data_IF_520773981058
#
_entry.id   IF_520773981058
#
_cell.length_a   1.000
_cell.length_b   1.000
_cell.length_c   1.000
_cell.angle_alpha   90.00
_cell.angle_beta   90.00
_cell.angle_gamma   90.00
#
_symmetry.space_group_name_H-M   'P 1'
#
loop_
_entity.id
_entity.type
_entity.pdbx_description
1 polymer ?
#
# COMPACT_ATOMS: atom_id res chain seq x y z
N UNK A 1 -5.93 66.73 -9.41
CA UNK A 1 -6.18 65.69 -10.22
C UNK A 1 -5.13 64.58 -11.12
N UNK A 2 -4.84 63.99 -11.00
CA UNK A 2 -3.51 63.58 -11.93
C UNK A 2 -4.07 61.71 -12.19
N UNK A 3 -3.34 61.74 -13.37
CA UNK A 3 -4.31 60.20 -13.85
C UNK A 3 -3.38 59.16 -13.57
N UNK A 4 -4.41 58.12 -13.77
CA UNK A 4 -4.12 56.67 -12.99
C UNK A 4 -3.47 56.15 -14.81
N UNK A 5 -2.01 55.88 -14.47
CA UNK A 5 -1.67 54.60 -15.83
C UNK A 5 -1.62 53.52 -15.36
N UNK A 6 -2.61 52.54 -16.31
CA UNK A 6 -2.81 51.45 -15.58
C UNK A 6 -1.86 50.72 -16.88
N UNK A 7 -1.06 49.84 -15.77
CA UNK A 7 -0.24 48.73 -16.28
C UNK A 7 -0.77 47.62 -16.82
N UNK A 8 -1.22 47.03 -17.63
CA UNK A 8 -1.48 45.66 -18.04
C UNK A 8 -0.38 44.62 -18.16
N UNK A 9 -0.32 43.99 -16.91
CA UNK A 9 0.78 43.07 -17.14
C UNK A 9 0.27 41.65 -17.38
N UNK A 10 1.21 41.28 -18.67
CA UNK A 10 0.50 40.13 -19.42
C UNK A 10 1.04 38.70 -18.71
N UNK A 11 -0.19 38.34 -18.78
CA UNK A 11 -0.06 36.56 -18.49
C UNK A 11 1.10 35.88 -19.14
N UNK A 12 1.96 35.47 -19.02
CA UNK A 12 2.24 34.29 -19.55
C UNK A 12 1.73 32.89 -18.80
N UNK A 13 1.29 32.28 -18.79
CA UNK A 13 0.78 30.71 -19.13
C UNK A 13 2.05 30.07 -18.21
N UNK A 14 2.16 29.68 -17.16
CA UNK A 14 2.89 28.80 -16.12
C UNK A 14 2.24 27.44 -16.37
N UNK A 15 2.81 26.91 -17.67
CA UNK A 15 2.76 25.09 -17.75
C UNK A 15 2.96 24.65 -16.15
N UNK A 16 2.14 24.39 -15.57
CA UNK A 16 2.40 23.23 -14.45
C UNK A 16 2.91 21.84 -14.41
N UNK A 17 4.25 22.04 -14.09
CA UNK A 17 4.47 20.15 -14.32
C UNK A 17 3.36 19.81 -13.37
N UNK A 18 3.53 18.63 -13.90
CA UNK A 18 2.68 17.68 -12.74
C UNK A 18 3.75 17.00 -11.83
N UNK A 19 3.19 18.02 -10.59
CA UNK A 19 3.69 17.70 -9.32
C UNK A 19 2.78 16.60 -8.11
N UNK A 20 3.20 15.35 -9.01
CA UNK A 20 2.34 14.10 -8.51
C UNK A 20 3.70 13.36 -7.82
N UNK A 21 5.42 13.64 -7.86
CA UNK A 21 5.86 12.70 -7.24
C UNK A 21 7.24 13.75 -6.42
N UNK A 22 6.42 15.08 -5.85
CA UNK A 22 7.37 15.78 -4.86
C UNK A 22 6.77 15.78 -3.54
N UNK A 23 7.02 14.55 -2.95
CA UNK A 23 6.50 14.69 -1.53
C UNK A 23 7.78 13.88 -0.89
N UNK A 24 8.98 14.81 -0.06
CA UNK A 24 9.80 14.14 0.33
C UNK A 24 11.31 13.90 0.24
N UNK A 25 11.82 14.34 -0.88
CA UNK A 25 13.25 15.15 -0.56
C UNK A 25 13.36 16.15 0.45
N UNK A 26 14.17 15.55 1.76
CA UNK A 26 14.59 16.49 2.45
C UNK A 26 16.18 16.32 2.04
N UNK A 27 17.11 17.24 1.58
CA UNK A 27 18.51 17.50 1.39
C UNK A 27 19.23 17.24 2.52
N UNK A 28 19.93 16.19 2.69
CA UNK A 28 20.85 16.41 3.57
C UNK A 28 21.33 15.66 5.12
N UNK A 29 21.21 14.12 4.46
CA UNK A 29 21.45 13.45 5.84
C UNK A 29 22.00 12.56 5.10
N UNK A 30 22.97 11.79 4.48
CA UNK A 30 23.56 10.37 4.01
C UNK A 30 24.39 9.90 4.93
N UNK A 31 23.68 9.21 6.21
CA UNK A 31 24.34 8.60 7.26
C UNK A 31 24.38 7.25 6.27
N UNK A 32 26.03 6.64 6.39
CA UNK A 32 26.43 5.34 5.86
C UNK A 32 25.90 4.44 5.99
N UNK A 33 25.74 3.46 5.20
CA UNK A 33 24.88 2.05 4.88
C UNK A 33 26.13 1.11 5.32
N UNK A 34 25.68 1.43 7.06
CA UNK A 34 26.91 -0.17 7.85
C UNK A 34 24.90 -0.97 7.81
N UNK A 35 25.71 -2.42 7.23
CA UNK A 35 24.92 -3.66 7.60
C UNK A 35 24.69 -3.88 8.89
N UNK A 36 23.31 -3.16 9.35
CA UNK A 36 22.72 -3.36 10.89
C UNK A 36 22.00 -4.61 10.24
N UNK A 37 22.59 -5.41 11.34
CA UNK A 37 21.99 -6.66 11.86
C UNK A 37 20.96 -5.97 12.76
N UNK A 38 19.23 -7.01 12.20
CA UNK A 38 18.62 -7.52 13.10
C UNK A 38 17.86 -6.41 14.21
N UNK A 39 17.97 -4.61 13.73
CA UNK A 39 17.26 -4.26 14.70
C UNK A 39 15.99 -4.53 14.39
N UNK A 40 15.25 -5.13 15.70
CA UNK A 40 14.03 -4.91 16.26
C UNK A 40 13.26 -3.28 16.28
N UNK A 41 12.84 -2.67 15.69
CA UNK A 41 12.03 -1.62 15.64
C UNK A 41 11.35 -1.59 16.63
N UNK A 42 11.70 -1.47 17.86
CA UNK A 42 10.97 -1.25 19.18
C UNK A 42 10.01 0.05 19.33
N UNK A 43 9.35 0.57 18.21
CA UNK A 43 8.14 1.61 17.86
C UNK A 43 6.97 0.86 17.50
N UNK A 44 6.06 1.32 18.09
CA UNK A 44 4.60 0.25 18.21
C UNK A 44 4.57 0.48 16.63
N UNK A 45 4.48 -0.72 15.67
CA UNK A 45 4.14 -0.76 14.28
C UNK A 45 2.50 -0.80 14.11
N UNK A 46 2.20 0.61 13.07
CA UNK A 46 0.71 0.39 12.88
C UNK A 46 0.94 0.05 11.35
N UNK A 47 -0.44 -0.67 11.04
CA UNK A 47 -0.77 -1.04 9.80
C UNK A 47 -1.12 0.25 9.48
N UNK A 48 -0.70 0.72 8.42
CA UNK A 48 -0.94 1.76 7.31
C UNK A 48 -1.13 1.73 6.07
N UNK A 49 -1.64 2.70 4.96
CA UNK A 49 -1.77 2.68 3.85
C UNK A 49 -0.83 1.58 3.30
N UNK A 50 0.81 2.64 3.25
CA UNK A 50 2.13 1.61 2.61
C UNK A 50 2.55 0.61 3.17
N UNK A 51 1.76 -0.01 4.42
CA UNK A 51 1.47 -1.72 4.07
C UNK A 51 1.02 -2.33 2.71
N UNK A 52 0.28 -2.12 1.73
CA UNK A 52 -0.23 -2.34 0.75
C UNK A 52 0.48 -2.55 -0.13
N UNK A 53 0.19 -3.88 -0.88
CA UNK A 53 1.23 -4.41 -1.79
C UNK A 53 0.70 -6.14 -2.31
N UNK A 54 1.86 -6.60 -2.47
CA UNK A 54 1.24 -7.89 -3.29
C UNK A 54 2.66 -8.41 -2.74
N UNK A 55 2.76 -9.54 -1.58
CA UNK A 55 4.11 -10.09 -1.49
C UNK A 55 3.92 -11.78 -1.65
N UNK A 56 4.68 -12.31 -1.83
CA UNK A 56 4.90 -14.61 -2.22
C UNK A 56 5.30 -14.87 -0.74
N UNK A 57 5.20 -15.76 -0.61
CA UNK A 57 6.43 -17.10 -0.25
C UNK A 57 7.07 -18.07 -0.79
N UNK A 58 8.34 -17.64 -1.02
CA UNK A 58 9.56 -17.90 -2.06
C UNK A 58 9.68 -19.35 -1.60
N UNK A 59 9.29 -20.11 -0.21
CA UNK A 59 9.17 -21.23 0.53
C UNK A 59 8.35 -22.20 -0.54
N UNK A 60 7.24 -21.68 -0.75
CA UNK A 60 5.84 -22.02 -1.35
C UNK A 60 5.35 -21.24 -2.42
N UNK A 61 6.45 -22.05 -3.70
CA UNK A 61 5.91 -20.96 -4.76
C UNK A 61 4.35 -21.08 -4.92
N UNK A 62 3.66 -20.32 -5.58
CA UNK A 62 2.26 -20.43 -6.36
C UNK A 62 1.46 -19.95 -4.46
N UNK A 63 2.06 -19.32 -3.85
CA UNK A 63 1.53 -18.75 -2.43
C UNK A 63 1.51 -17.18 -2.32
N UNK A 64 0.95 -16.47 -1.77
CA UNK A 64 1.21 -15.22 -1.21
C UNK A 64 -0.06 -14.69 -1.31
N UNK A 65 -0.19 -12.81 -0.75
CA UNK A 65 -1.19 -12.52 -0.04
C UNK A 65 -1.34 -10.98 -1.16
N UNK A 66 -1.82 -10.27 -1.45
CA UNK A 66 -2.01 -8.88 -1.95
C UNK A 66 -3.27 -8.74 -0.88
N UNK A 67 -2.68 -7.13 -0.22
CA UNK A 67 -3.26 -6.31 0.70
C UNK A 67 -3.33 -4.97 0.12
N UNK A 68 -4.56 -4.46 0.51
CA UNK A 68 -5.23 -2.77 0.08
C UNK A 68 -5.42 -2.76 1.41
N UNK A 69 -5.23 -1.61 2.09
CA UNK A 69 -5.42 -0.66 3.10
C UNK A 69 -6.59 0.34 2.13
N UNK A 70 -7.38 0.38 2.43
CA UNK A 70 -8.53 1.15 1.10
C UNK A 70 -8.36 2.72 2.84
N UNK A 71 -8.99 3.74 1.56
CA UNK A 71 -9.57 5.14 2.12
C UNK A 71 -9.96 5.31 3.65
N UNK A 72 -11.15 4.93 3.87
CA UNK A 72 -11.91 4.15 4.94
C UNK A 72 -11.17 4.25 6.08
N UNK A 73 -9.87 3.14 6.58
CA UNK A 73 -9.12 2.84 7.06
C UNK A 73 -9.97 0.75 7.22
N UNK A 74 -10.18 0.34 6.20
CA UNK A 74 -10.51 -0.70 6.40
C UNK A 74 -9.51 -1.70 5.36
N UNK A 75 -9.18 -3.15 5.36
CA UNK A 75 -8.29 -3.70 5.03
C UNK A 75 -9.61 -4.48 3.34
N UNK A 76 -8.68 -5.07 2.38
CA UNK A 76 -8.98 -6.19 1.69
C UNK A 76 -7.88 -6.92 1.37
N UNK A 77 -7.91 -8.00 1.81
CA UNK A 77 -6.59 -9.09 0.69
C UNK A 77 -7.35 -9.85 0.25
N UNK A 78 -6.68 -10.75 -1.05
CA UNK A 78 -6.72 -12.20 -1.62
C UNK A 78 -5.13 -12.75 -1.30
N UNK A 79 -5.67 -13.96 -1.13
CA UNK A 79 -4.85 -15.06 -0.43
C UNK A 79 -4.85 -16.01 -1.67
N UNK A 80 -3.76 -16.12 -2.33
CA UNK A 80 -3.24 -17.53 -3.23
C UNK A 80 -3.06 -18.88 -2.90
N UNK A 81 -3.47 -19.77 -2.62
CA UNK A 81 -2.63 -20.78 -1.62
C UNK A 81 -3.06 -21.93 -2.85
N UNK A 82 -3.01 -23.53 -1.66
CA UNK A 82 -3.54 -24.45 -2.30
C UNK A 82 -4.53 -24.85 -1.23
N UNK A 83 -5.40 -25.71 -1.84
CA UNK A 83 -6.76 -26.24 -1.19
C UNK A 83 -5.96 -27.07 0.39
N UNK A 84 -6.42 -27.45 1.52
CA UNK A 84 -6.47 -28.15 2.23
C UNK A 84 -5.97 -29.27 2.13
N UNK A 85 -5.64 -30.05 2.73
CA UNK A 85 -5.42 -31.84 2.81
C UNK A 85 -6.84 -32.63 2.52
N UNK A 86 -6.66 -33.07 1.65
CA UNK A 86 -7.90 -34.61 1.07
C UNK A 86 -9.03 -33.25 0.71
N UNK A 87 -8.81 -32.15 -0.11
CA UNK A 87 -9.39 -31.32 -0.68
C UNK A 87 -9.13 -31.60 -2.37
N UNK A 88 -9.66 -32.00 -3.16
CA UNK A 88 -9.49 -31.68 -4.87
C UNK A 88 -8.88 -30.05 -5.46
N UNK A 89 -7.75 -30.27 -6.08
CA UNK A 89 -7.98 -28.81 -7.01
C UNK A 89 -6.50 -28.30 -6.87
N UNK A 90 -5.81 -28.01 -7.61
CA UNK A 90 -4.33 -26.94 -7.84
C UNK A 90 -4.50 -26.01 -7.49
N UNK A 91 -5.39 -25.26 -7.52
CA UNK A 91 -5.02 -23.90 -6.53
C UNK A 91 -6.59 -23.57 -5.57
N UNK A 92 -6.26 -22.48 -4.84
CA UNK A 92 -7.62 -22.14 -3.65
C UNK A 92 -7.17 -20.88 -4.05
N UNK A 93 -8.19 -19.93 -3.62
CA UNK A 93 -7.66 -18.34 -3.08
C UNK A 93 -8.80 -18.39 -2.37
N UNK A 94 -8.71 -17.20 -1.46
CA UNK A 94 -9.32 -16.85 -0.52
C UNK A 94 -9.39 -15.29 -0.69
N UNK A 95 -10.77 -14.52 -0.32
CA UNK A 95 -11.40 -13.05 -0.62
C UNK A 95 -11.51 -12.80 0.81
N UNK A 96 -10.62 -11.98 1.78
CA UNK A 96 -11.47 -10.70 2.45
C UNK A 96 -11.28 -9.79 2.46
N UNK A 97 -12.87 -9.27 3.38
CA UNK A 97 -13.20 -8.13 2.94
C UNK A 97 -13.34 -7.22 4.07
N UNK A 98 -13.52 -5.67 4.33
CA UNK A 98 -13.93 -5.35 5.58
C UNK A 98 -12.99 -5.42 6.72
N UNK A 99 -12.09 -5.53 6.52
CA UNK A 99 -10.79 -6.07 7.31
C UNK A 99 -10.83 -4.96 8.48
N UNK A 100 -10.75 -4.90 9.82
CA UNK A 100 -10.51 -4.07 10.73
C UNK A 100 -9.06 -4.10 11.32
N UNK A 101 -8.57 -2.53 11.15
CA UNK A 101 -7.04 -2.43 11.75
C UNK A 101 -7.14 -2.18 13.15
N UNK A 102 -6.08 -2.65 13.78
CA UNK A 102 -6.41 -3.17 15.36
C UNK A 102 -4.33 -2.37 15.53
N UNK A 103 -4.11 -1.76 15.80
CA UNK A 103 -2.62 -1.74 15.85
C UNK A 103 -2.07 -2.10 14.75
N UNK A 104 -1.11 -3.08 15.32
CA UNK A 104 -0.23 -4.24 14.43
C UNK A 104 -1.23 -5.29 13.20
N UNK A 105 -2.19 -5.49 13.80
CA UNK A 105 -3.60 -6.50 13.28
C UNK A 105 -4.10 -5.74 12.37
N UNK A 106 -4.58 -6.78 11.61
CA UNK A 106 -5.92 -6.48 10.84
C UNK A 106 -6.82 -7.86 11.34
N UNK A 107 -7.68 -7.73 10.91
CA UNK A 107 -9.01 -9.21 11.65
C UNK A 107 -9.87 -8.84 10.71
N UNK A 108 -9.89 -9.62 10.33
CA UNK A 108 -11.09 -10.65 8.89
C UNK A 108 -11.89 -11.19 9.37
N UNK A 109 -13.53 -10.73 9.51
CA UNK A 109 -14.53 -11.73 10.09
C UNK A 109 -15.44 -12.27 8.74
N UNK A 110 -15.11 -11.65 7.64
CA UNK A 110 -15.80 -12.47 6.45
C UNK A 110 -14.72 -12.83 5.26
N UNK A 111 -14.67 -14.13 5.57
CA UNK A 111 -13.54 -14.46 4.41
C UNK A 111 -14.03 -15.43 3.53
N UNK A 112 -14.24 -15.28 2.11
CA UNK A 112 -14.71 -16.19 0.88
C UNK A 112 -13.99 -17.18 0.11
N UNK A 113 -14.09 -18.52 0.05
CA UNK A 113 -13.51 -18.97 -0.83
C UNK A 113 -14.09 -19.36 -2.16
N UNK A 114 -13.48 -19.03 -3.38
CA UNK A 114 -14.24 -19.49 -4.58
C UNK A 114 -13.97 -20.55 -4.85
N UNK A 115 -15.07 -21.16 -5.58
CA UNK A 115 -15.27 -22.61 -5.64
C UNK A 115 -15.44 -22.79 -7.64
N UNK A 116 -14.83 -23.49 -8.24
CA UNK A 116 -15.81 -23.90 -9.14
C UNK A 116 -15.31 -22.87 -10.82
N UNK A 117 -14.20 -22.03 -10.70
CA UNK A 117 -13.49 -21.19 -11.66
C UNK A 117 -13.05 -22.20 -12.71
N UNK A 118 -13.33 -21.71 -13.71
CA UNK A 118 -13.01 -22.31 -14.88
C UNK A 118 -12.97 -21.43 -16.51
#
# INVERSE_FOLDING_TARGET
MKPILLAITLSSLALYPAAACELHEQPGKVLASTAASGAKVGGDYWVGPGVSGAWFDPARNGEGVILQVLPNGRALAIWFTYPPTGESGDQAWLIAQDGEIDGDRIRFTQVYRPLGGR
#
